data_IF_245582205647
#
_entry.id   IF_245582205647
#
_cell.length_a   1.000
_cell.length_b   1.000
_cell.length_c   1.000
_cell.angle_alpha   90.00
_cell.angle_beta   90.00
_cell.angle_gamma   90.00
#
_symmetry.space_group_name_H-M   'P 1'
#
loop_
_entity.id
_entity.type
_entity.pdbx_description
1 polymer ?
#
# COMPACT_ATOMS: atom_id res chain seq x y z
N UNK A 1 14.62 25.42 -28.15
CA UNK A 1 13.10 26.06 -27.98
C UNK A 1 13.26 24.74 -27.13
N UNK A 2 14.09 23.59 -26.46
CA UNK A 2 14.09 22.27 -25.99
C UNK A 2 14.78 23.07 -24.40
N UNK A 3 15.32 23.95 -24.01
CA UNK A 3 15.78 24.43 -23.11
C UNK A 3 14.62 25.30 -22.09
N UNK A 4 13.68 26.18 -22.81
CA UNK A 4 12.73 26.98 -22.60
C UNK A 4 11.75 26.21 -21.46
N UNK A 5 11.25 25.18 -21.99
CA UNK A 5 10.23 24.13 -21.39
C UNK A 5 10.42 23.70 -19.74
N UNK A 6 12.07 23.94 -19.59
CA UNK A 6 12.33 23.06 -18.57
C UNK A 6 12.51 24.13 -17.72
N UNK A 7 12.80 25.65 -17.75
CA UNK A 7 12.66 26.51 -16.68
C UNK A 7 10.90 27.14 -16.25
N UNK A 8 10.24 26.73 -17.51
CA UNK A 8 8.76 27.19 -16.75
C UNK A 8 8.11 26.15 -15.95
N UNK A 9 8.41 24.84 -15.79
CA UNK A 9 7.97 23.70 -15.39
C UNK A 9 8.21 23.78 -13.58
N UNK A 10 9.14 24.26 -13.15
CA UNK A 10 10.23 24.66 -12.19
C UNK A 10 9.74 25.81 -11.08
N UNK A 11 9.25 27.15 -12.17
CA UNK A 11 8.58 28.12 -11.00
C UNK A 11 7.72 28.00 -11.17
N UNK A 12 6.29 27.21 -11.56
CA UNK A 12 5.43 26.92 -10.93
C UNK A 12 5.09 26.50 -10.17
N UNK A 13 5.57 24.97 -10.01
CA UNK A 13 5.82 23.99 -8.66
C UNK A 13 6.25 24.92 -7.47
N UNK A 14 7.37 25.88 -7.49
CA UNK A 14 7.65 26.47 -5.79
C UNK A 14 7.01 27.46 -5.09
N UNK A 15 6.26 27.77 -6.12
CA UNK A 15 5.03 28.94 -5.85
C UNK A 15 3.87 28.08 -5.32
N UNK A 16 3.39 26.72 -6.22
CA UNK A 16 2.30 25.67 -5.40
C UNK A 16 2.91 25.23 -4.04
N UNK A 17 4.13 24.92 -3.82
CA UNK A 17 4.69 24.38 -2.59
C UNK A 17 5.01 25.15 -1.49
N UNK A 18 5.17 26.45 -1.36
CA UNK A 18 4.99 27.56 -0.27
C UNK A 18 4.15 27.72 0.34
N UNK A 19 2.59 27.71 -0.87
CA UNK A 19 1.68 27.87 -0.38
C UNK A 19 0.93 26.76 0.84
N UNK A 20 1.64 25.31 0.69
CA UNK A 20 0.72 24.21 1.05
C UNK A 20 1.88 24.42 2.86
N UNK A 21 2.60 24.89 3.01
CA UNK A 21 3.33 24.67 4.55
C UNK A 21 3.07 26.11 5.45
N UNK A 22 2.21 26.73 5.32
CA UNK A 22 1.78 27.67 6.01
C UNK A 22 0.31 27.93 6.59
N UNK A 23 -0.41 26.49 6.62
CA UNK A 23 -1.70 25.99 7.09
C UNK A 23 -1.65 25.20 8.17
N UNK A 24 -0.06 24.83 9.03
CA UNK A 24 -0.60 24.35 10.30
C UNK A 24 -0.35 25.32 11.38
N UNK A 25 -1.65 25.97 11.68
CA UNK A 25 -2.08 26.56 12.86
C UNK A 25 -3.41 27.35 12.70
N UNK A 26 -4.61 26.33 12.58
CA UNK A 26 -5.93 27.27 12.53
C UNK A 26 -6.41 26.14 13.48
N UNK A 27 -6.81 26.52 14.84
CA UNK A 27 -7.56 25.19 15.47
C UNK A 27 -8.82 26.13 14.95
N UNK A 28 -9.79 24.94 13.94
CA UNK A 28 -10.83 25.24 13.61
C UNK A 28 -11.63 25.00 14.78
N UNK A 29 -12.59 26.42 14.86
CA UNK A 29 -13.43 26.93 15.66
C UNK A 29 -14.97 25.31 15.51
N UNK A 30 -15.01 25.21 17.20
CA UNK A 30 -15.78 23.69 17.53
C UNK A 30 -17.32 24.09 16.56
N UNK A 31 -17.48 23.39 15.19
CA UNK A 31 -18.34 23.65 14.22
C UNK A 31 -19.20 23.38 15.17
N UNK A 32 -20.24 24.06 15.34
CA UNK A 32 -21.49 23.48 16.25
C UNK A 32 -22.39 22.78 15.68
N UNK A 33 -22.86 21.18 15.46
CA UNK A 33 -23.72 20.74 14.81
C UNK A 33 -25.09 21.42 14.89
N UNK A 34 -25.63 22.09 14.40
CA UNK A 34 -26.91 23.04 14.47
C UNK A 34 -27.96 22.23 13.09
N UNK A 35 -27.70 20.76 12.99
CA UNK A 35 -28.37 19.98 12.33
C UNK A 35 -29.66 19.84 12.97
N UNK A 36 -29.74 19.32 14.19
CA UNK A 36 -30.81 19.47 15.32
C UNK A 36 -31.84 20.67 15.02
N UNK A 37 -31.32 21.71 15.19
CA UNK A 37 -32.02 22.95 14.99
C UNK A 37 -32.77 22.92 13.36
N UNK A 38 -31.75 22.88 12.79
CA UNK A 38 -32.32 23.17 11.22
C UNK A 38 -33.58 21.88 11.29
N UNK A 39 -33.69 20.86 11.30
CA UNK A 39 -34.26 19.27 11.21
C UNK A 39 -36.01 20.08 12.41
N UNK A 40 -35.47 20.54 13.26
CA UNK A 40 -36.95 21.12 14.27
C UNK A 40 -37.47 21.95 13.42
N UNK A 41 -37.06 23.40 12.57
CA UNK A 41 -37.28 24.34 12.10
C UNK A 41 -38.23 24.27 11.08
N UNK A 42 -37.50 23.08 10.14
CA UNK A 42 -37.75 22.26 9.06
C UNK A 42 -38.78 21.71 9.22
N UNK A 43 -39.52 20.92 10.63
CA UNK A 43 -40.40 20.00 11.01
C UNK A 43 -41.29 21.34 11.23
N UNK A 44 -41.49 22.29 11.69
CA UNK A 44 -42.33 23.11 12.47
C UNK A 44 -42.90 23.80 11.05
N UNK A 45 -41.79 24.31 9.87
CA UNK A 45 -42.25 24.55 8.82
C UNK A 45 -43.25 23.53 7.79
N UNK A 46 -43.11 22.25 8.09
CA UNK A 46 -43.82 21.29 7.42
C UNK A 46 -45.46 21.26 8.15
N UNK A 47 -45.13 20.93 8.98
CA UNK A 47 -46.27 21.11 9.96
C UNK A 47 -47.80 22.48 9.88
N UNK A 48 -46.95 23.43 9.94
CA UNK A 48 -47.56 24.70 9.83
C UNK A 48 -48.17 24.80 7.88
N UNK A 49 -47.46 24.04 7.43
CA UNK A 49 -47.57 23.93 5.60
C UNK A 49 -48.80 22.57 5.57
N UNK A 50 -49.10 21.88 6.84
CA UNK A 50 -50.26 20.68 6.21
C UNK A 50 -49.14 19.54 5.45
N UNK A 51 -48.23 20.11 5.26
CA UNK A 51 -47.15 18.72 4.24
C UNK A 51 -46.74 17.68 5.23
N UNK A 52 -46.81 16.90 5.34
CA UNK A 52 -46.19 15.48 6.06
C UNK A 52 -44.52 15.49 5.68
N UNK A 53 -43.80 15.20 6.93
CA UNK A 53 -42.11 15.25 6.64
C UNK A 53 -41.99 14.64 5.68
N UNK A 54 -41.12 14.89 5.29
CA UNK A 54 -40.52 14.71 3.80
C UNK A 54 -39.77 13.46 3.41
N UNK A 55 -40.39 12.20 3.80
CA UNK A 55 -39.89 10.20 3.30
C UNK A 55 -39.80 10.78 2.12
N UNK A 56 -38.35 11.43 1.82
CA UNK A 56 -37.81 11.27 0.42
C UNK A 56 -37.16 10.24 0.49
N UNK A 57 -37.67 9.20 -0.60
CA UNK A 57 -36.67 8.04 -0.69
C UNK A 57 -35.80 8.60 -0.63
N UNK A 58 -34.53 7.56 -0.39
CA UNK A 58 -33.13 7.78 -0.65
C UNK A 58 -32.86 7.52 -2.34
N UNK A 59 -31.88 8.39 -2.53
CA UNK A 59 -31.83 8.62 -4.25
C UNK A 59 -31.30 7.18 -4.58
N UNK A 60 -32.09 6.98 -5.83
CA UNK A 60 -31.88 5.23 -6.05
C UNK A 60 -30.42 5.52 -6.98
N UNK A 61 -29.64 4.38 -6.42
CA UNK A 61 -28.16 5.00 -7.23
C UNK A 61 -28.15 4.04 -8.60
N UNK A 62 -27.80 5.50 -9.51
CA UNK A 62 -27.88 5.56 -10.67
C UNK A 62 -27.07 4.18 -11.13
N UNK A 63 -27.26 3.62 -12.26
CA UNK A 63 -26.19 2.57 -12.81
C UNK A 63 -24.90 3.30 -13.52
N UNK A 64 -24.81 4.13 -13.23
CA UNK A 64 -23.35 4.99 -13.10
C UNK A 64 -22.62 4.65 -11.89
N UNK A 65 -23.53 5.13 -10.69
CA UNK A 65 -23.16 5.49 -9.38
C UNK A 65 -22.68 4.05 -8.97
N UNK A 66 -23.44 2.80 -9.07
CA UNK A 66 -23.70 1.76 -8.84
C UNK A 66 -22.02 1.16 -9.37
N UNK A 67 -21.67 1.35 -10.24
CA UNK A 67 -20.75 0.85 -11.57
C UNK A 67 -19.55 1.46 -11.11
N UNK A 68 -19.52 2.48 -11.16
CA UNK A 68 -18.46 3.31 -10.13
C UNK A 68 -17.54 3.11 -9.13
N UNK A 69 -18.98 2.89 -8.27
CA UNK A 69 -18.51 2.48 -6.56
C UNK A 69 -18.06 0.44 -7.00
N UNK A 70 -18.62 0.02 -7.59
CA UNK A 70 -17.94 -1.32 -7.29
C UNK A 70 -16.59 -1.06 -8.15
N UNK A 71 -15.92 -0.32 -8.62
CA UNK A 71 -14.36 -0.17 -9.33
C UNK A 71 -13.60 0.47 -7.88
N UNK A 72 -14.34 1.44 -7.74
CA UNK A 72 -14.20 2.16 -6.28
C UNK A 72 -13.55 1.04 -5.10
N UNK A 73 -14.13 0.18 -4.82
CA UNK A 73 -14.00 -1.07 -3.99
C UNK A 73 -12.99 -1.98 -4.32
N UNK A 74 -12.67 -2.26 -5.55
CA UNK A 74 -12.05 -3.34 -6.07
C UNK A 74 -10.87 -1.90 -6.47
N UNK A 75 -10.48 -1.34 -6.21
CA UNK A 75 -9.46 -0.59 -6.60
C UNK A 75 -8.78 -0.09 -4.86
N UNK A 76 -9.85 0.29 -3.84
CA UNK A 76 -9.56 -0.38 -2.37
C UNK A 76 -8.72 -1.69 -2.54
N UNK A 77 -9.34 -2.70 -2.29
CA UNK A 77 -9.11 -4.03 -2.92
C UNK A 77 -7.74 -4.35 -3.24
N UNK A 78 -7.39 -3.41 -4.40
CA UNK A 78 -5.84 -3.49 -4.76
C UNK A 78 -4.85 -2.66 -3.95
N UNK A 79 -5.15 -1.40 -3.44
CA UNK A 79 -4.42 -0.59 -2.51
C UNK A 79 -4.02 -1.48 -1.19
N UNK A 80 -4.72 -2.20 -0.71
CA UNK A 80 -4.69 -3.44 0.40
C UNK A 80 -4.14 -4.21 -0.09
N UNK A 81 -3.58 -4.77 -0.81
CA UNK A 81 -2.93 -5.65 -1.58
C UNK A 81 -1.37 -5.17 -1.88
N UNK A 82 -1.34 -4.34 -2.40
CA UNK A 82 -0.03 -3.55 -2.55
C UNK A 82 0.94 -3.20 -1.07
N UNK A 83 -0.26 -2.37 0.18
CA UNK A 83 0.68 -2.19 1.40
C UNK A 83 1.06 -3.91 1.75
N UNK A 84 0.06 -4.90 1.57
CA UNK A 84 0.63 -5.92 2.11
C UNK A 84 2.06 -6.30 1.24
N UNK A 85 1.89 -6.76 0.15
CA UNK A 85 2.97 -6.36 -1.07
C UNK A 85 4.33 -5.83 -0.20
N UNK A 86 4.01 -4.55 -0.15
CA UNK A 86 5.24 -3.61 0.66
C UNK A 86 6.11 -4.05 1.82
N UNK A 87 4.43 -4.32 3.17
CA UNK A 87 5.18 -4.95 4.28
C UNK A 87 5.88 -6.20 4.20
N UNK A 88 5.57 -7.14 3.40
CA UNK A 88 6.77 -8.36 3.31
C UNK A 88 7.47 -8.48 2.17
N UNK A 89 8.12 -7.49 0.91
CA UNK A 89 8.90 -6.70 0.53
C UNK A 89 10.11 -6.40 1.48
N UNK A 90 9.52 -5.51 2.61
CA UNK A 90 10.53 -4.68 3.28
C UNK A 90 10.87 -5.76 4.64
N UNK A 91 10.51 -7.12 4.66
CA UNK A 91 11.37 -7.77 5.58
C UNK A 91 12.54 -8.19 4.96
N UNK A 92 13.41 -8.60 6.34
CA UNK A 92 15.03 -8.74 5.67
C UNK A 92 15.49 -10.05 6.35
N UNK A 93 14.49 -10.59 7.03
CA UNK A 93 14.61 -11.72 7.84
C UNK A 93 15.27 -13.27 6.78
N UNK A 94 16.38 -13.75 7.27
CA UNK A 94 17.34 -14.74 7.15
C UNK A 94 16.37 -16.55 7.13
N UNK A 95 15.82 -16.28 7.63
CA UNK A 95 14.69 -18.08 7.68
C UNK A 95 13.77 -17.94 7.60
N UNK A 96 12.54 -16.63 7.55
CA UNK A 96 11.49 -16.99 7.06
C UNK A 96 11.63 -15.84 5.55
N UNK A 97 12.12 -16.55 4.31
CA UNK A 97 11.66 -15.89 3.60
C UNK A 97 10.55 -15.68 2.88
N UNK A 98 9.67 -14.57 2.81
CA UNK A 98 8.49 -14.50 2.32
C UNK A 98 8.19 -14.84 0.88
N UNK A 99 9.47 -15.27 0.06
CA UNK A 99 8.96 -15.38 -1.47
C UNK A 99 8.16 -15.44 -1.92
N UNK A 100 7.80 -17.08 -1.81
CA UNK A 100 6.31 -17.39 -2.15
C UNK A 100 5.07 -16.81 -1.72
N UNK A 101 4.79 -15.96 -0.85
CA UNK A 101 3.88 -15.10 -0.49
C UNK A 101 4.03 -13.92 -1.56
N UNK A 102 4.94 -13.31 -1.73
CA UNK A 102 5.58 -12.54 -2.75
C UNK A 102 4.94 -12.53 -3.67
N UNK A 103 5.56 -14.10 -4.58
CA UNK A 103 5.15 -13.97 -6.06
C UNK A 103 3.49 -14.40 -5.86
N UNK A 104 2.68 -14.79 -5.05
CA UNK A 104 1.14 -15.43 -5.27
C UNK A 104 0.46 -13.90 -4.62
N UNK A 105 1.13 -13.10 -4.06
CA UNK A 105 0.17 -11.49 -4.22
C UNK A 105 0.39 -10.65 -5.30
N UNK A 106 1.54 -10.40 -6.12
CA UNK A 106 1.76 -10.33 -7.06
C UNK A 106 1.46 -10.54 -8.26
N UNK A 107 0.85 -11.83 -8.53
CA UNK A 107 0.05 -12.55 -9.56
C UNK A 107 -1.34 -12.18 -9.52
N UNK A 108 -1.99 -12.37 -7.62
CA UNK A 108 -2.79 -11.46 -7.47
C UNK A 108 -2.93 -9.98 -8.06
N UNK A 109 -2.26 -9.13 -7.61
CA UNK A 109 -2.34 -7.91 -8.38
C UNK A 109 -1.77 -7.90 -9.57
N UNK A 110 -1.48 -8.48 -9.85
CA UNK A 110 -1.34 -8.28 -11.58
C UNK A 110 -2.77 -8.62 -12.27
N UNK A 111 -3.38 -9.90 -12.15
CA UNK A 111 -4.77 -10.12 -12.50
C UNK A 111 -5.55 -8.88 -12.18
N UNK A 112 -5.97 -8.61 -10.46
CA UNK A 112 -6.55 -7.20 -10.30
C UNK A 112 -6.63 -5.95 -11.37
N UNK A 113 -5.07 -5.58 -11.05
CA UNK A 113 -4.93 -4.51 -11.82
C UNK A 113 -5.44 -4.60 -13.67
N UNK A 114 -5.40 -5.84 -13.90
CA UNK A 114 -6.23 -5.73 -15.72
C UNK A 114 -7.52 -5.76 -15.56
N UNK A 115 -8.27 -6.35 -14.52
CA UNK A 115 -9.93 -6.35 -14.08
C UNK A 115 -10.07 -4.84 -13.69
N UNK A 116 -9.15 -4.13 -12.73
CA UNK A 116 -10.17 -2.71 -12.39
C UNK A 116 -9.89 -1.63 -13.82
N UNK A 117 -8.31 -1.96 -14.87
CA UNK A 117 -8.85 -1.47 -15.79
C UNK A 117 -9.65 -1.36 -16.89
N UNK A 118 -10.18 -2.73 -17.08
CA UNK A 118 -10.95 -2.65 -18.08
C UNK A 118 -12.48 -2.59 -17.15
N UNK A 119 -12.63 -2.54 -16.13
CA UNK A 119 -13.75 -2.08 -15.47
C UNK A 119 -13.94 -0.50 -15.80
N UNK A 120 -12.86 0.33 -15.20
CA UNK A 120 -12.77 1.92 -15.61
C UNK A 120 -12.97 2.04 -17.18
N UNK A 121 -12.64 1.08 -18.21
CA UNK A 121 -12.59 1.18 -19.37
C UNK A 121 -14.37 1.71 -19.58
N UNK A 122 -14.65 -0.11 -19.10
CA UNK A 122 -16.47 -0.73 -19.80
C UNK A 122 -16.96 0.73 -18.92
N UNK A 123 -16.90 1.67 -17.27
CA UNK A 123 -17.51 2.49 -16.89
C UNK A 123 -17.43 3.71 -18.11
N UNK A 124 -16.45 3.88 -18.57
CA UNK A 124 -16.13 5.22 -19.53
C UNK A 124 -16.64 5.35 -20.49
N UNK A 125 -17.63 3.72 -21.70
CA UNK A 125 -18.15 3.62 -22.48
C UNK A 125 -19.48 2.97 -21.81
N UNK A 126 -19.79 3.42 -20.39
CA UNK A 126 -21.36 2.94 -20.04
C UNK A 126 -22.11 4.26 -20.10
N UNK A 127 -21.71 5.34 -21.32
CA UNK A 127 -22.51 6.67 -21.18
C UNK A 127 -22.66 7.71 -20.40
N UNK A 128 -22.61 8.77 -20.56
CA UNK A 128 -22.12 9.82 -19.41
C UNK A 128 -23.77 10.08 -19.45
N UNK A 129 -24.05 10.38 -17.63
CA UNK A 129 -25.44 10.78 -17.24
C UNK A 129 -25.68 11.98 -17.83
N UNK A 130 -27.23 12.16 -18.52
CA UNK A 130 -28.01 13.48 -18.84
C UNK A 130 -27.77 15.18 -18.08
N UNK A 131 -27.25 15.87 -18.35
CA UNK A 131 -27.17 17.23 -17.83
C UNK A 131 -25.09 17.51 -17.33
N UNK A 132 -25.25 18.25 -17.76
CA UNK A 132 -23.72 19.26 -17.85
C UNK A 132 -23.02 19.04 -15.97
N UNK A 133 -23.56 18.97 -14.81
CA UNK A 133 -23.27 18.52 -13.86
C UNK A 133 -22.66 17.44 -13.33
N UNK A 134 -23.63 16.28 -13.94
CA UNK A 134 -23.76 14.51 -13.82
C UNK A 134 -22.57 14.57 -15.03
N UNK A 135 -22.40 14.90 -16.01
CA UNK A 135 -21.46 14.21 -16.94
C UNK A 135 -20.15 15.05 -16.47
N UNK A 136 -19.79 16.12 -16.06
CA UNK A 136 -18.41 16.67 -14.91
C UNK A 136 -18.33 15.99 -13.99
N UNK A 137 -19.44 15.55 -13.23
CA UNK A 137 -18.91 14.66 -12.12
C UNK A 137 -18.64 13.43 -12.26
N UNK A 138 -19.29 12.47 -13.68
CA UNK A 138 -18.63 11.53 -14.20
C UNK A 138 -17.06 11.40 -14.67
N UNK A 139 -16.77 12.38 -14.74
CA UNK A 139 -15.59 12.73 -15.70
C UNK A 139 -14.23 13.16 -14.35
N UNK A 140 -14.62 14.00 -13.11
CA UNK A 140 -14.32 13.59 -12.18
C UNK A 140 -14.13 12.47 -11.30
N UNK A 141 -14.96 11.55 -11.22
CA UNK A 141 -15.01 10.61 -11.11
C UNK A 141 -13.84 9.06 -12.18
N UNK A 142 -13.96 9.45 -12.96
CA UNK A 142 -12.98 8.52 -13.80
C UNK A 142 -11.78 8.95 -13.50
N UNK A 143 -11.45 10.37 -13.57
CA UNK A 143 -10.18 10.89 -13.62
C UNK A 143 -9.53 10.61 -11.81
N UNK A 144 -10.43 10.18 -11.03
CA UNK A 144 -10.15 9.89 -10.22
C UNK A 144 -10.05 8.27 -9.51
N UNK A 145 -10.43 7.55 -10.10
CA UNK A 145 -10.65 6.21 -10.61
C UNK A 145 -8.74 5.62 -11.14
N UNK A 146 -8.95 6.32 -12.12
CA UNK A 146 -7.51 6.00 -13.08
C UNK A 146 -6.27 6.49 -12.17
N UNK A 147 -6.72 7.61 -11.73
CA UNK A 147 -5.26 8.07 -11.25
C UNK A 147 -5.32 7.49 -10.00
N UNK A 148 -5.92 6.94 -8.93
CA UNK A 148 -5.94 5.58 -8.33
C UNK A 148 -5.43 4.07 -8.53
N UNK A 149 -5.97 3.75 -9.58
CA UNK A 149 -4.93 2.74 -10.69
C UNK A 149 -3.52 3.29 -10.82
N UNK A 150 -3.03 4.25 -11.55
CA UNK A 150 -1.80 4.56 -11.29
C UNK A 150 -0.98 4.36 -10.36
N UNK A 151 -1.86 5.20 -8.67
CA UNK A 151 -0.95 5.03 -7.75
C UNK A 151 -0.85 3.38 -7.20
N UNK A 152 -1.67 2.81 -7.47
CA UNK A 152 -1.68 1.23 -7.08
C UNK A 152 -0.46 0.52 -8.13
N UNK A 153 -0.41 0.86 -9.22
CA UNK A 153 0.78 0.34 -9.99
C UNK A 153 1.68 0.95 -9.54
N UNK A 154 2.00 2.01 -9.25
CA UNK A 154 3.41 2.64 -8.97
C UNK A 154 3.77 2.13 -7.55
N UNK A 155 2.88 1.90 -6.41
CA UNK A 155 3.06 1.36 -5.29
C UNK A 155 3.52 -0.16 -5.68
N UNK A 156 2.93 -0.98 -6.36
CA UNK A 156 3.46 -2.02 -6.79
C UNK A 156 5.08 -2.35 -7.45
N UNK A 157 5.31 -1.92 -8.57
CA UNK A 157 6.73 -1.07 -8.90
C UNK A 157 7.27 -0.91 -7.69
N UNK A 158 6.87 -0.15 -6.72
CA UNK A 158 8.11 0.28 -5.79
C UNK A 158 8.04 -1.20 -4.74
N UNK A 159 7.54 -1.65 -4.32
CA UNK A 159 7.30 -2.70 -3.57
C UNK A 159 8.57 -3.76 -4.09
N UNK A 160 8.43 -4.09 -5.23
CA UNK A 160 9.07 -4.68 -6.07
C UNK A 160 10.63 -4.66 -6.04
N UNK A 161 10.86 -3.64 -5.92
CA UNK A 161 12.21 -2.31 -6.22
C UNK A 161 12.72 -2.58 -5.19
N UNK A 162 12.12 -2.41 -3.76
CA UNK A 162 12.45 -2.58 -2.39
C UNK A 162 12.92 -4.34 -2.22
N UNK A 163 11.96 -4.59 -2.70
CA UNK A 163 12.88 -6.26 -2.36
C UNK A 163 13.75 -6.44 -3.24
N UNK A 164 14.02 -5.98 -4.28
CA UNK A 164 15.33 -6.29 -5.32
C UNK A 164 16.56 -5.93 -4.48
N UNK A 165 16.09 -4.37 -3.80
CA UNK A 165 17.54 -3.99 -3.04
C UNK A 165 17.57 -4.76 -1.49
N UNK A 166 16.58 -5.46 -0.93
CA UNK A 166 17.16 -6.21 -0.07
C UNK A 166 18.10 -7.37 -0.20
N UNK A 167 17.11 -8.37 -1.65
CA UNK A 167 18.07 -9.22 -1.81
C UNK A 167 19.37 -9.22 -2.38
N UNK A 168 19.53 -8.07 -3.12
CA UNK A 168 21.21 -7.56 -3.18
C UNK A 168 21.56 -7.02 -2.40
N UNK A 169 21.14 -6.67 -1.22
CA UNK A 169 21.76 -5.96 0.10
C UNK A 169 22.19 -7.10 0.74
N UNK A 170 21.63 -8.83 0.88
CA UNK A 170 21.45 -10.23 1.22
C UNK A 170 22.79 -10.34 1.09
N UNK A 171 22.37 -10.82 -0.97
CA UNK A 171 24.00 -11.67 -1.13
C UNK A 171 25.03 -10.51 -1.09
N UNK A 172 25.53 -9.15 -1.08
CA UNK A 172 26.98 -8.54 -0.90
C UNK A 172 27.31 -8.82 0.37
N UNK A 173 26.39 -8.96 1.56
CA UNK A 173 26.84 -9.65 3.08
C UNK A 173 27.21 -10.84 2.77
N UNK A 174 26.53 -12.15 1.64
CA UNK A 174 26.85 -13.26 2.19
C UNK A 174 28.41 -13.40 1.27
N UNK A 175 28.59 -12.82 0.46
CA UNK A 175 29.78 -12.95 -0.05
C UNK A 175 30.76 -12.52 0.63
N UNK A 176 30.48 -11.38 1.55
CA UNK A 176 31.35 -10.60 2.44
C UNK A 176 31.96 -11.87 3.40
N UNK A 177 31.15 -12.40 4.21
CA UNK A 177 31.28 -13.42 4.86
C UNK A 177 31.62 -14.68 4.80
N UNK A 178 32.12 -14.61 3.26
CA UNK A 178 32.73 -16.07 2.84
C UNK A 178 32.42 -17.13 3.05
N UNK A 179 30.74 -17.53 2.87
CA UNK A 179 30.19 -18.47 3.06
C UNK A 179 29.67 -18.27 1.55
N UNK A 180 30.19 -18.91 1.06
CA UNK A 180 30.13 -19.49 -0.72
C UNK A 180 29.49 -20.52 -0.20
N UNK A 181 27.70 -20.92 -0.98
CA UNK A 181 27.23 -21.87 -0.86
C UNK A 181 27.90 -22.92 -1.37
N UNK A 182 28.74 -23.55 -1.42
CA UNK A 182 29.30 -24.91 -1.44
C UNK A 182 28.77 -26.15 -0.77
N UNK A 183 27.29 -26.06 -1.15
CA UNK A 183 25.85 -27.34 -0.52
C UNK A 183 27.43 -28.67 -1.93
N UNK A 184 27.77 -29.01 -0.91
CA UNK A 184 28.19 -30.40 -1.36
C UNK A 184 27.47 -30.84 -0.23
N UNK A 185 26.75 -32.16 -0.16
CA UNK A 185 26.46 -32.79 0.68
C UNK A 185 27.39 -34.08 0.95
N UNK A 186 27.78 -33.76 2.31
CA UNK A 186 28.82 -34.74 2.80
C UNK A 186 28.09 -35.50 3.95
N UNK A 187 27.53 -36.87 3.45
CA UNK A 187 27.18 -37.93 4.42
C UNK A 187 28.26 -37.86 5.28
N UNK A 188 27.91 -37.21 6.43
CA UNK A 188 28.60 -38.02 8.06
C UNK A 188 27.72 -39.18 7.94
N UNK A 189 28.52 -40.36 7.96
CA UNK A 189 27.70 -41.27 8.60
C UNK A 189 29.55 -42.49 8.59
N UNK A 190 30.41 -42.57 9.91
CA UNK A 190 31.39 -43.61 10.37
C UNK A 190 32.06 -42.86 11.23
N UNK A 191 31.71 -42.70 12.58
CA UNK A 191 32.81 -43.17 13.47
C UNK A 191 32.91 -44.15 14.53
N UNK A 192 34.03 -44.53 14.46
CA UNK A 192 34.74 -45.47 14.67
C UNK A 192 36.29 -45.34 14.81
N UNK A 193 36.96 -45.44 15.88
CA UNK A 193 36.69 -46.13 16.97
C UNK A 193 38.25 -47.03 17.23
N UNK A 194 38.94 -46.17 17.80
CA UNK A 194 40.30 -47.59 17.85
C UNK A 194 41.82 -46.21 18.03
N UNK A 195 42.35 -46.52 19.07
CA UNK A 195 43.49 -45.40 19.15
C UNK A 195 43.79 -44.87 20.59
N UNK A 196 44.46 -46.38 21.09
CA UNK A 196 45.14 -46.05 22.53
C UNK A 196 46.32 -44.92 22.35
N UNK A 197 46.76 -44.15 23.69
CA UNK A 197 47.80 -43.76 23.62
C UNK A 197 48.15 -43.11 24.82
N UNK A 198 48.66 -43.43 26.28
CA UNK A 198 48.90 -42.64 27.40
C UNK A 198 50.22 -42.18 27.51
N UNK A 199 49.96 -40.47 28.09
CA UNK A 199 50.93 -40.22 29.02
C UNK A 199 50.37 -39.02 29.80
N UNK A 200 50.01 -39.13 31.12
CA UNK A 200 51.12 -38.63 32.32
C UNK A 200 50.84 -37.24 32.42
N UNK A 201 49.93 -36.62 33.44
CA UNK A 201 50.37 -35.03 34.22
C UNK A 201 51.31 -35.32 34.90
N UNK A 202 52.08 -34.43 34.79
CA UNK A 202 53.09 -34.05 36.35
C UNK A 202 52.20 -33.02 37.60
N UNK A 203 51.67 -33.57 38.13
CA UNK A 203 51.78 -32.57 39.55
C UNK A 203 52.76 -32.30 40.42
N UNK A 204 53.20 -31.19 40.51
CA UNK A 204 54.20 -30.56 41.88
C UNK A 204 53.22 -30.54 43.11
N UNK A 205 54.07 -29.97 44.00
CA UNK A 205 54.38 -30.55 45.23
C UNK A 205 54.07 -30.11 46.23
N UNK A 206 53.50 -30.50 47.39
CA UNK A 206 53.77 -30.25 48.79
C UNK A 206 53.57 -28.83 49.83
N UNK A 207 52.96 -28.94 50.67
CA UNK A 207 52.65 -28.21 52.14
C UNK A 207 51.36 -27.87 52.57
N UNK A 208 51.17 -28.13 53.66
CA UNK A 208 51.83 -28.06 54.93
C UNK A 208 50.56 -27.65 55.89
N UNK A 209 50.17 -28.80 57.23
CA UNK A 209 50.85 -28.27 58.47
C UNK A 209 49.36 -27.17 59.21
N UNK A 210 48.97 -27.22 60.18
CA UNK A 210 48.50 -26.58 61.05
C UNK A 210 47.08 -26.59 61.28
#
# INVERSE_FOLDING_TARGET
>A
LVQAARLYRSRCWVVVAREIVAMQGSSSPARTDRTAEFFGIADVRCQQRGRPPSSRPRPQRTAFGASSSRVGQALHELDGRVVRLSKLASKTSLFDDPALEIAEISGLIKQHLGRVSGSIEALARSGRPAGAQFAAHAEAVLSYLKGGLQRGSEGFQHALQTREAILSAKEARAEKIGVGVAATPTPAGRCGGGGAGSSRTPSGPLGGSG
#
